data_IF_684639049471
#
_entry.id   IF_684639049471
#
_cell.length_a   1.000
_cell.length_b   1.000
_cell.length_c   1.000
_cell.angle_alpha   90.00
_cell.angle_beta   90.00
_cell.angle_gamma   90.00
#
_symmetry.space_group_name_H-M   'P 1'
#
loop_
_entity.id
_entity.type
_entity.pdbx_description
1 polymer ?
#
# COMPACT_ATOMS: atom_id res chain seq x y z
N UNK A 1 5.47 -20.19 -11.97
CA UNK A 1 4.43 -20.74 -10.90
C UNK A 1 3.38 -20.40 -10.88
N UNK A 2 2.74 -19.35 -10.44
CA UNK A 2 1.72 -18.60 -11.05
C UNK A 2 1.40 -19.18 -11.97
N UNK A 3 0.93 -18.90 -13.09
CA UNK A 3 0.47 -19.83 -14.03
C UNK A 3 0.36 -21.14 -14.06
N UNK A 4 1.56 -22.34 -13.68
CA UNK A 4 1.35 -23.39 -13.66
C UNK A 4 0.31 -23.94 -12.90
N UNK A 5 -0.13 -22.89 -11.71
CA UNK A 5 -1.06 -23.14 -10.41
C UNK A 5 -2.91 -22.55 -10.95
N UNK A 6 -2.77 -21.99 -11.87
CA UNK A 6 -4.11 -21.12 -12.47
C UNK A 6 -3.79 -20.38 -11.26
N UNK A 7 -3.29 -19.32 -10.87
CA UNK A 7 -2.76 -18.42 -9.85
C UNK A 7 -3.08 -16.97 -10.66
N UNK A 8 -4.24 -15.87 -10.68
CA UNK A 8 -3.86 -14.72 -11.00
C UNK A 8 -3.01 -13.76 -10.33
N UNK A 9 -1.90 -13.31 -10.97
CA UNK A 9 -1.32 -12.47 -10.15
C UNK A 9 -1.66 -10.90 -10.31
N UNK A 10 -2.20 -10.52 -9.49
CA UNK A 10 -2.79 -8.22 -9.89
C UNK A 10 -1.64 -7.70 -9.56
N UNK A 11 -1.04 -7.08 -9.96
CA UNK A 11 0.42 -6.10 -9.71
C UNK A 11 -0.74 -4.64 -8.68
N UNK A 12 -0.21 -4.27 -7.19
CA UNK A 12 -0.66 -3.98 -6.58
C UNK A 12 0.68 -3.21 -5.65
N UNK A 13 0.43 -2.03 -4.98
CA UNK A 13 1.03 -1.64 -3.95
C UNK A 13 0.12 -0.83 -2.85
N UNK A 14 0.90 -0.26 -2.03
CA UNK A 14 0.20 0.24 -0.54
C UNK A 14 0.91 1.58 -0.96
N UNK A 15 0.50 2.29 -1.42
CA UNK A 15 1.22 3.33 -1.49
C UNK A 15 0.76 4.46 -0.39
N UNK A 16 1.86 5.23 -0.36
CA UNK A 16 1.64 6.82 1.02
C UNK A 16 1.28 7.50 -0.06
N UNK A 17 0.14 8.26 0.09
CA UNK A 17 -0.12 9.62 -0.51
C UNK A 17 -0.43 10.98 0.54
N UNK A 18 0.09 11.53 0.66
CA UNK A 18 0.31 12.81 1.78
C UNK A 18 0.24 12.22 2.90
N UNK A 19 0.98 11.30 3.43
CA UNK A 19 1.38 10.59 4.41
C UNK A 19 0.08 9.35 5.14
N UNK A 20 -0.88 9.20 3.95
CA UNK A 20 -1.71 8.14 4.56
C UNK A 20 -1.66 6.90 3.12
N UNK A 21 -1.91 6.37 3.90
CA UNK A 21 -2.15 4.51 2.88
C UNK A 21 -3.45 4.02 2.18
N UNK A 22 -2.50 3.93 0.68
CA UNK A 22 -3.53 3.74 0.14
C UNK A 22 -3.49 2.69 -0.91
N UNK A 23 -4.04 1.36 -0.76
CA UNK A 23 -4.00 0.17 -2.20
C UNK A 23 -4.48 1.12 -3.50
N UNK A 24 -3.05 0.47 -4.43
CA UNK A 24 -3.00 0.81 -5.45
C UNK A 24 -3.09 -0.48 -6.36
N UNK A 25 -4.52 -1.11 -6.94
CA UNK A 25 -3.99 -2.33 -8.10
C UNK A 25 -3.92 -2.06 -9.46
N UNK A 26 -3.39 -2.97 -9.88
CA UNK A 26 -3.34 -2.74 -11.75
C UNK A 26 -2.90 -1.19 -12.31
N UNK A 27 -1.83 -1.12 -11.59
CA UNK A 27 -1.27 0.51 -11.64
C UNK A 27 -0.24 0.38 -13.10
N UNK A 28 -0.53 1.05 -13.54
CA UNK A 28 0.21 0.91 -14.95
C UNK A 28 1.28 2.30 -14.94
N UNK A 29 1.69 3.24 -13.32
CA UNK A 29 2.53 4.28 -13.66
C UNK A 29 2.99 3.51 -12.44
N UNK A 30 4.81 4.12 -12.53
CA UNK A 30 5.52 4.11 -11.01
C UNK A 30 4.65 4.64 -9.43
N UNK A 31 4.46 4.46 -8.71
CA UNK A 31 3.66 4.52 -7.68
C UNK A 31 4.48 6.01 -6.75
N UNK A 32 5.84 5.81 -7.34
CA UNK A 32 6.68 7.22 -6.89
C UNK A 32 5.88 8.73 -7.56
N UNK A 33 5.26 8.68 -8.64
CA UNK A 33 4.91 9.68 -9.21
C UNK A 33 3.72 10.06 -8.56
N UNK A 34 2.83 9.29 -7.31
CA UNK A 34 1.42 9.57 -6.95
C UNK A 34 2.16 9.85 -5.52
N UNK A 35 2.45 11.25 -5.50
CA UNK A 35 2.45 11.77 -3.83
C UNK A 35 1.44 12.84 -3.62
N UNK A 36 0.66 13.33 -4.05
CA UNK A 36 -0.90 14.10 -3.52
C UNK A 36 -2.11 13.32 -4.12
N UNK A 37 -3.22 13.15 -3.72
CA UNK A 37 -4.54 12.98 -4.09
C UNK A 37 -4.83 13.77 -5.17
N UNK A 38 -4.32 15.00 -5.47
CA UNK A 38 -4.33 15.38 -7.07
C UNK A 38 -3.17 14.69 -7.86
N UNK A 39 -2.62 14.55 -7.52
CA UNK A 39 -1.92 13.57 -8.61
C UNK A 39 -2.82 11.78 -8.41
N UNK A 40 -3.57 11.37 -7.66
CA UNK A 40 -3.96 10.27 -7.65
C UNK A 40 -4.98 10.80 -8.81
N UNK A 41 -5.93 11.75 -8.53
CA UNK A 41 -7.53 12.32 -9.14
C UNK A 41 -6.85 12.47 -10.78
N UNK A 42 -5.62 13.04 -11.16
CA UNK A 42 -4.79 13.44 -12.69
C UNK A 42 -4.47 11.81 -12.80
N UNK A 43 -4.00 10.77 -12.46
CA UNK A 43 -2.99 10.01 -12.59
C UNK A 43 -4.06 8.55 -13.07
N UNK A 44 -5.19 8.72 -12.38
CA UNK A 44 -6.08 7.30 -12.22
C UNK A 44 -6.97 7.02 -13.49
N UNK A 45 -6.32 5.18 -13.84
CA UNK A 45 -7.04 5.34 -14.97
C UNK A 45 -8.17 4.35 -14.35
N UNK A 46 -9.43 3.96 -15.73
CA UNK A 46 -10.43 2.96 -15.44
C UNK A 46 -10.21 1.61 -14.86
N UNK A 47 -8.90 1.22 -15.09
CA UNK A 47 -8.10 -0.15 -15.24
C UNK A 47 -7.89 -0.16 -13.72
N UNK A 48 -7.34 0.77 -13.02
CA UNK A 48 -6.70 0.40 -11.47
C UNK A 48 -7.97 0.18 -10.55
N UNK A 49 -7.89 -0.37 -9.50
CA UNK A 49 -8.46 -0.50 -8.35
C UNK A 49 -7.95 -0.02 -7.13
N UNK A 50 -8.60 1.31 -6.45
CA UNK A 50 -8.27 1.85 -5.76
C UNK A 50 -8.95 1.98 -4.46
N UNK A 51 -8.56 1.43 -3.30
CA UNK A 51 -8.66 0.71 -2.03
C UNK A 51 -8.07 1.91 -0.98
N UNK A 52 -9.21 1.82 -0.03
CA UNK A 52 -8.86 2.61 1.06
C UNK A 52 -8.25 1.62 2.22
N UNK A 53 -7.11 1.89 2.32
CA UNK A 53 -6.38 0.74 3.31
C UNK A 53 -7.11 1.20 4.37
N UNK A 54 -7.19 0.44 5.36
CA UNK A 54 -7.11 0.25 7.08
C UNK A 54 -8.00 1.46 7.40
N UNK A 55 -8.70 2.17 6.71
CA UNK A 55 -8.55 3.73 7.28
C UNK A 55 -9.24 3.98 7.95
N UNK A 56 -9.52 3.43 9.44
CA UNK A 56 -10.10 3.97 11.12
C UNK A 56 -9.17 3.39 11.56
N UNK A 57 -8.16 2.62 11.39
CA UNK A 57 -7.32 2.42 12.30
C UNK A 57 -6.37 2.93 13.26
N UNK A 58 -5.78 2.88 14.45
CA UNK A 58 -5.70 3.77 15.00
C UNK A 58 -4.03 4.11 14.54
N UNK A 59 -3.46 5.04 14.15
CA UNK A 59 -2.37 5.48 13.61
C UNK A 59 -1.93 6.59 12.45
N UNK A 60 -1.45 7.62 12.49
CA UNK A 60 -1.07 8.72 11.39
C UNK A 60 -1.41 8.18 9.91
N UNK A 61 -0.90 6.59 9.85
CA UNK A 61 -0.81 6.46 8.02
C UNK A 61 -2.16 6.15 7.97
N UNK A 62 -3.20 6.55 8.67
CA UNK A 62 -5.13 5.61 8.25
C UNK A 62 -5.42 7.04 7.61
N UNK A 63 -6.28 6.89 6.64
CA UNK A 63 -6.85 8.13 6.25
C UNK A 63 -7.78 9.00 7.01
N UNK A 64 -8.71 8.41 7.61
CA UNK A 64 -9.71 8.79 8.67
C UNK A 64 -10.49 9.70 8.06
N UNK A 65 -11.08 10.92 8.96
CA UNK A 65 -11.81 11.62 8.09
C UNK A 65 -11.41 13.02 6.44
N UNK A 66 -10.07 11.89 6.07
CA UNK A 66 -9.43 12.21 4.57
C UNK A 66 -10.09 11.89 3.44
N UNK A 67 -10.64 10.33 4.34
CA UNK A 67 -11.54 9.10 2.96
C UNK A 67 -12.81 10.17 2.74
N UNK A 68 -13.25 10.83 3.69
CA UNK A 68 -14.57 11.24 3.23
C UNK A 68 -14.06 11.85 2.43
N UNK A 69 -12.99 13.32 2.65
CA UNK A 69 -12.86 14.33 1.74
C UNK A 69 -12.49 13.50 0.41
N UNK A 70 -11.84 12.46 -0.01
CA UNK A 70 -11.35 12.21 -1.26
C UNK A 70 -12.13 10.83 -1.71
N UNK A 71 -13.57 10.34 -0.67
CA UNK A 71 -13.96 9.76 -1.27
C UNK A 71 -14.51 9.05 -2.50
N UNK A 72 -14.65 9.67 -3.54
CA UNK A 72 -14.67 9.54 -4.73
C UNK A 72 -13.48 8.99 -5.19
N UNK A 73 -12.17 9.25 -5.02
CA UNK A 73 -11.26 8.64 -5.61
C UNK A 73 -10.69 6.92 -5.10
N UNK A 74 -11.88 6.64 -4.48
CA UNK A 74 -12.27 5.36 -4.04
C UNK A 74 -13.00 4.36 -4.79
N UNK A 75 -12.69 3.14 -5.13
CA UNK A 75 -13.60 2.40 -5.34
C UNK A 75 -14.13 1.18 -4.93
N UNK A 76 -13.45 0.92 -3.60
CA UNK A 76 -13.78 -0.01 -2.35
C UNK A 76 -12.81 0.13 -1.01
N UNK A 77 -13.51 0.18 0.20
CA UNK A 77 -13.03 0.25 1.52
C UNK A 77 -12.56 -1.26 2.08
N UNK A 78 -11.03 -0.89 2.74
CA UNK A 78 -10.88 -2.40 2.95
C UNK A 78 -11.42 -2.57 4.43
N UNK A 79 -11.71 -3.78 4.88
CA UNK A 79 -11.82 -4.86 6.33
C UNK A 79 -10.59 -5.48 6.30
N UNK A 80 -9.81 -5.34 7.56
CA UNK A 80 -8.93 -5.59 7.62
C UNK A 80 -8.48 -6.77 8.29
N UNK A 81 -7.69 -8.24 8.39
CA UNK A 81 -8.09 -9.01 9.10
C UNK A 81 -7.73 -8.59 10.72
N UNK A 82 -6.81 -7.52 10.98
CA UNK A 82 -6.65 -7.25 12.69
C UNK A 82 -7.80 -6.64 13.26
N UNK A 83 -8.80 -7.48 14.25
CA UNK A 83 -9.58 -7.45 14.64
C UNK A 83 -9.83 -8.73 15.56
N UNK A 84 -10.57 -8.40 16.69
CA UNK A 84 -10.87 -10.03 18.10
C UNK A 84 -12.25 -9.62 18.33
N UNK A 85 -12.99 -10.34 18.52
CA UNK A 85 -14.02 -10.72 19.72
C UNK A 85 -14.43 -9.55 20.36
N UNK A 86 -13.30 -8.87 20.78
CA UNK A 86 -13.22 -7.40 21.65
C UNK A 86 -13.09 -6.27 21.14
N UNK A 87 -12.44 -5.85 20.26
CA UNK A 87 -11.95 -4.81 19.56
C UNK A 87 -12.18 -4.90 17.99
N UNK A 88 -12.67 -4.41 16.84
CA UNK A 88 -12.80 -3.93 16.04
C UNK A 88 -12.98 -2.70 15.18
N UNK A 89 -12.05 -2.12 14.62
CA UNK A 89 -11.69 -1.06 14.14
C UNK A 89 -12.07 -1.01 12.88
N UNK A 90 -12.95 -1.99 12.10
CA UNK A 90 -13.22 -1.85 11.09
C UNK A 90 -14.94 -1.71 11.05
N UNK A 91 -15.82 -1.89 12.24
CA UNK A 91 -16.47 -1.31 12.67
C UNK A 91 -17.51 0.49 12.00
N UNK A 92 -16.48 1.09 11.64
CA UNK A 92 -16.41 2.05 11.16
C UNK A 92 -16.28 2.53 9.76
N UNK A 93 -15.62 1.71 9.19
CA UNK A 93 -15.14 1.53 7.65
C UNK A 93 -16.31 0.79 7.29
N UNK A 94 -17.04 0.13 8.08
CA UNK A 94 -18.49 -0.89 7.37
C UNK A 94 -19.61 0.01 7.50
N UNK A 95 -19.60 0.42 8.38
CA UNK A 95 -20.74 1.78 8.38
C UNK A 95 -20.88 2.91 6.90
N UNK A 96 -19.45 3.06 6.83
CA UNK A 96 -19.09 4.35 5.82
C UNK A 96 -19.36 3.56 4.89
N UNK A 97 -18.88 2.54 4.23
CA UNK A 97 -19.12 1.68 3.13
C UNK A 97 -20.27 1.53 2.51
N UNK A 98 -21.10 1.19 3.59
CA UNK A 98 -22.63 0.85 3.84
C UNK A 98 -23.68 2.49 3.15
N UNK A 99 -22.92 3.55 3.66
CA UNK A 99 -23.56 5.00 4.13
C UNK A 99 -23.20 5.36 2.25
N UNK A 100 -22.05 5.14 1.82
CA UNK A 100 -21.33 5.89 0.94
C UNK A 100 -22.18 5.03 -0.52
N UNK A 101 -22.17 3.57 -0.81
CA UNK A 101 -22.45 2.44 -2.00
C UNK A 101 -21.36 1.26 -2.00
N UNK A 102 -20.23 1.90 -1.11
CA UNK A 102 -18.96 1.38 -1.61
C UNK A 102 -18.65 0.04 -1.46
N UNK A 103 -18.40 -0.73 -1.78
CA UNK A 103 -17.69 -2.55 -1.50
C UNK A 103 -16.94 -2.35 -0.71
N UNK A 104 -17.16 -3.18 0.12
CA UNK A 104 -16.25 -3.71 1.42
C UNK A 104 -14.73 -4.55 0.67
N UNK A 105 -14.21 -4.60 0.79
CA UNK A 105 -12.82 -5.51 0.11
C UNK A 105 -12.47 -6.14 1.04
N UNK A 106 -12.13 -7.64 1.72
CA UNK A 106 -11.40 -8.40 2.95
C UNK A 106 -9.65 -8.34 2.26
N UNK A 107 -8.76 -8.15 3.10
CA UNK A 107 -7.55 -8.43 2.88
C UNK A 107 -6.82 -8.63 4.31
N UNK A 108 -5.60 -9.16 3.89
CA UNK A 108 -4.86 -10.25 4.94
C UNK A 108 -3.97 -9.30 5.63
N UNK A 109 -3.45 -7.69 4.95
CA UNK A 109 -2.22 -6.50 5.22
C UNK A 109 -1.38 -7.54 5.57
N UNK A 110 -0.77 -8.74 4.83
CA UNK A 110 0.00 -9.47 5.58
C UNK A 110 1.69 -9.15 5.58
N UNK A 111 2.00 -8.77 6.89
CA UNK A 111 3.61 -8.37 7.20
C UNK A 111 3.81 -9.72 7.79
N UNK A 112 3.09 -11.39 8.09
CA UNK A 112 3.75 -11.89 8.74
C UNK A 112 3.12 -13.28 8.26
N UNK A 113 3.53 -14.50 7.69
CA UNK A 113 2.87 -15.64 7.88
C UNK A 113 1.76 -15.85 8.35
N UNK A 114 2.07 -16.18 9.24
CA UNK A 114 0.10 -15.79 10.37
C UNK A 114 -0.47 -15.14 10.25
N UNK A 115 -0.61 -14.15 9.18
CA UNK A 115 -1.51 -13.02 8.83
C UNK A 115 -2.25 -13.79 7.22
N UNK A 116 -1.61 -14.48 6.75
CA UNK A 116 -1.96 -14.80 5.47
C UNK A 116 -3.42 -16.06 5.72
N UNK A 117 -4.30 -15.97 4.71
CA UNK A 117 -5.53 -16.02 5.07
C UNK A 117 -6.55 -16.10 5.92
N UNK A 118 -5.91 -15.38 7.00
CA UNK A 118 -6.91 -14.85 8.24
C UNK A 118 -8.24 -14.30 7.47
N UNK A 119 -8.24 -13.13 6.71
CA UNK A 119 -9.07 -12.59 5.98
C UNK A 119 -9.20 -12.58 4.80
N UNK A 120 -9.75 -12.72 3.89
CA UNK A 120 -9.72 -12.96 1.93
C UNK A 120 -10.75 -12.41 1.72
N UNK A 121 -10.90 -12.17 0.50
CA UNK A 121 -12.31 -12.05 -0.42
C UNK A 121 -12.41 -13.30 -1.12
N UNK A 122 -13.64 -13.54 -1.10
CA UNK A 122 -14.56 -14.66 -2.17
C UNK A 122 -15.01 -13.45 -3.37
N UNK A 123 -14.46 -13.34 -4.70
CA UNK A 123 -15.11 -13.04 -5.82
C UNK A 123 -15.75 -13.42 -6.97
N UNK A 124 -16.62 -13.16 -7.38
CA UNK A 124 -17.55 -13.72 -8.05
C UNK A 124 -17.25 -13.15 -9.96
N UNK A 125 -16.25 -14.11 -10.74
CA UNK A 125 -16.26 -13.70 -12.15
C UNK A 125 -14.73 -14.53 -12.39
N UNK A 126 -14.67 -14.06 -13.83
CA UNK A 126 -13.43 -14.72 -14.49
C UNK A 126 -12.18 -14.60 -13.78
N UNK A 127 -11.12 -15.41 -14.23
CA UNK A 127 -10.06 -15.39 -13.66
C UNK A 127 -8.92 -14.20 -14.66
N UNK A 128 -9.65 -13.22 -14.45
CA UNK A 128 -8.44 -12.39 -15.27
C UNK A 128 -8.49 -10.93 -14.56
N UNK A 129 -7.93 -9.84 -14.53
CA UNK A 129 -7.68 -8.58 -13.47
C UNK A 129 -9.19 -7.97 -14.16
N UNK A 130 -9.18 -7.59 -15.41
CA UNK A 130 -10.41 -6.92 -15.67
C UNK A 130 -11.94 -7.10 -14.91
N UNK A 131 -11.75 -8.98 -14.87
CA UNK A 131 -13.25 -9.12 -14.47
C UNK A 131 -13.21 -9.41 -12.99
N UNK A 132 -12.32 -9.34 -12.33
CA UNK A 132 -11.76 -9.00 -10.93
C UNK A 132 -11.77 -7.95 -10.40
N UNK A 133 -11.46 -6.18 -11.21
CA UNK A 133 -11.87 -5.15 -10.95
C UNK A 133 -13.09 -4.89 -10.97
N UNK A 134 -14.32 -5.21 -12.13
CA UNK A 134 -15.34 -5.00 -12.56
C UNK A 134 -16.09 -5.93 -11.58
N UNK A 135 -16.08 -7.12 -11.10
CA UNK A 135 -16.70 -7.15 -9.66
C UNK A 135 -16.60 -7.22 -8.57
N UNK A 136 -15.04 -6.25 -8.27
CA UNK A 136 -15.29 -5.87 -6.70
C UNK A 136 -16.20 -4.35 -6.52
N UNK A 137 -16.10 -3.72 -7.88
CA UNK A 137 -16.60 -2.36 -8.32
C UNK A 137 -17.94 -2.64 -8.03
N UNK A 138 -18.63 -3.98 -8.59
CA UNK A 138 -20.21 -4.38 -8.24
C UNK A 138 -20.39 -4.49 -6.93
N UNK A 139 -19.54 -4.62 -6.24
CA UNK A 139 -19.79 -5.24 -4.85
C UNK A 139 -19.87 -6.59 -4.84
N UNK A 140 -19.30 -7.46 -6.17
CA UNK A 140 -19.78 -8.93 -6.18
C UNK A 140 -18.52 -9.75 -5.52
N UNK A 141 -18.28 -9.12 -4.23
CA UNK A 141 -17.61 -9.52 -2.95
C UNK A 141 -18.26 -10.12 -1.41
N UNK A 142 -17.59 -11.12 -1.06
CA UNK A 142 -17.86 -11.40 -0.24
C UNK A 142 -16.98 -11.84 0.42
N UNK A 143 -16.56 -11.30 1.95
CA UNK A 143 -15.64 -11.33 2.76
C UNK A 143 -15.46 -12.47 3.79
N UNK A 144 -14.73 -13.56 3.60
CA UNK A 144 -14.32 -14.47 4.26
C UNK A 144 -13.37 -14.16 5.74
N UNK A 145 -13.68 -14.20 6.72
CA UNK A 145 -12.65 -13.26 7.48
C UNK A 145 -13.00 -14.28 9.11
N UNK A 146 -12.24 -13.98 9.90
CA UNK A 146 -12.23 -14.66 11.90
C UNK A 146 -11.63 -13.85 12.51
N UNK A 147 -12.26 -13.40 13.72
CA UNK A 147 -11.29 -13.00 14.70
C UNK A 147 -10.16 -13.30 14.85
N UNK A 148 -9.34 -12.42 15.35
CA UNK A 148 -7.74 -12.84 16.14
C UNK A 148 -8.44 -13.32 17.92
N UNK A 149 -7.35 -14.53 17.77
CA UNK A 149 -7.29 -14.32 19.16
C UNK A 149 -6.75 -13.46 20.18
N UNK A 150 -6.32 -13.18 21.29
CA UNK A 150 -5.41 -12.48 22.08
C UNK A 150 -4.08 -12.58 21.84
N UNK A 151 -3.72 -13.86 21.73
CA UNK A 151 -2.43 -14.29 21.35
C UNK A 151 -2.29 -14.30 20.07
N UNK A 152 -2.89 -14.50 19.31
CA UNK A 152 -2.42 -14.19 17.72
C UNK A 152 -1.85 -12.31 17.66
N UNK A 153 -2.83 -11.58 17.96
CA UNK A 153 -2.75 -10.41 18.11
C UNK A 153 -1.36 -9.82 19.11
N UNK A 154 -1.16 -10.86 19.87
CA UNK A 154 0.35 -10.24 20.85
C UNK A 154 1.38 -10.73 19.53
N UNK A 155 1.09 -11.83 19.31
CA UNK A 155 2.54 -12.25 18.50
C UNK A 155 2.52 -11.70 16.91
N UNK A 156 1.62 -11.29 16.27
CA UNK A 156 1.55 -9.82 15.20
C UNK A 156 2.25 -8.73 15.80
N UNK A 157 1.30 -8.48 17.01
CA UNK A 157 2.29 -7.30 17.40
C UNK A 157 3.42 -6.88 17.73
N UNK A 158 4.21 -7.90 18.60
CA UNK A 158 5.39 -7.87 18.80
C UNK A 158 6.29 -8.34 17.31
N UNK A 159 5.88 -9.46 16.61
CA UNK A 159 7.05 -9.28 15.29
C UNK A 159 6.62 -8.06 14.43
N UNK A 160 5.55 -7.53 14.29
CA UNK A 160 5.77 -6.21 13.93
C UNK A 160 6.64 -5.14 14.34
N UNK A 161 7.14 -4.90 15.63
CA UNK A 161 7.97 -4.30 16.72
C UNK A 161 9.52 -4.73 15.95
N UNK A 162 9.55 -5.87 16.16
CA UNK A 162 10.92 -6.39 15.84
C UNK A 162 10.84 -6.20 14.69
N UNK A 163 10.25 -6.07 13.70
CA UNK A 163 10.71 -5.83 12.34
C UNK A 163 11.25 -4.41 12.00
N UNK A 164 10.05 -3.52 12.56
CA UNK A 164 10.77 -2.56 12.36
C UNK A 164 11.97 -2.13 13.14
N UNK A 165 11.94 -2.78 14.21
CA UNK A 165 13.72 -2.71 14.97
C UNK A 165 14.81 -2.64 14.08
N UNK A 166 14.37 -4.04 13.26
CA UNK A 166 15.50 -4.72 12.64
C UNK A 166 15.68 -3.59 11.37
N UNK A 167 14.76 -3.40 10.48
CA UNK A 167 14.91 -2.14 9.49
C UNK A 167 15.53 -1.25 10.12
N UNK A 168 15.07 -0.42 10.79
CA UNK A 168 15.72 0.54 11.54
C UNK A 168 17.43 0.28 11.32
N UNK A 169 17.93 -0.40 12.18
CA UNK A 169 19.09 -0.61 12.25
C UNK A 169 19.77 -1.57 11.20
N UNK A 170 19.16 -1.98 10.16
CA UNK A 170 19.90 -1.86 9.02
C UNK A 170 19.65 -0.20 7.98
N UNK A 171 18.59 -0.05 8.51
CA UNK A 171 18.91 1.50 7.70
C UNK A 171 20.22 2.40 8.43
N UNK A 172 20.04 2.37 10.11
CA UNK A 172 21.48 2.98 10.31
C UNK A 172 22.56 2.65 9.74
N UNK A 173 23.04 1.16 10.49
CA UNK A 173 24.19 1.09 9.30
C UNK A 173 24.31 1.44 8.47
N UNK A 174 23.35 0.99 7.36
CA UNK A 174 23.67 1.28 6.10
C UNK A 174 24.37 2.86 5.88
N UNK A 175 23.53 3.86 6.17
CA UNK A 175 23.87 5.39 6.78
C UNK A 175 25.03 5.40 7.43
N UNK A 176 25.43 4.65 8.31
CA UNK A 176 26.93 5.05 8.92
C UNK A 176 27.92 4.70 8.06
N UNK A 177 27.72 3.39 7.67
CA UNK A 177 28.61 3.07 6.59
C UNK A 177 28.93 3.88 5.05
N UNK A 178 27.88 4.20 4.80
CA UNK A 178 28.35 5.11 3.61
C UNK A 178 28.74 6.33 4.11
N UNK A 179 28.53 6.60 5.24
CA UNK A 179 28.97 8.35 5.61
C UNK A 179 30.56 8.22 6.28
N UNK A 180 30.73 6.62 6.50
CA UNK A 180 32.33 6.60 6.89
C UNK A 180 32.88 6.31 5.63
N UNK A 181 32.75 5.58 4.28
CA UNK A 181 32.84 5.27 3.33
C UNK A 181 32.83 6.25 2.20
N UNK A 182 32.09 7.39 2.62
CA UNK A 182 32.05 8.57 1.69
C UNK A 182 33.43 8.90 0.89
N UNK A 183 33.81 8.33 -0.34
CA UNK A 183 35.26 8.78 -1.12
C UNK A 183 35.11 10.50 -1.12
N UNK A 184 35.67 11.49 -0.65
CA UNK A 184 35.52 12.69 -1.22
C UNK A 184 35.78 12.63 -2.67
N UNK A 185 35.06 13.44 -3.53
CA UNK A 185 35.48 13.28 -4.98
C UNK A 185 36.77 14.10 -4.88
N UNK A 186 37.68 13.89 -5.50
CA UNK A 186 39.14 14.25 -6.24
C UNK A 186 38.50 15.41 -6.91
N UNK A 187 39.35 16.67 -6.07
CA UNK A 187 38.75 17.96 -6.45
C UNK A 187 39.23 18.04 -8.20
N UNK A 188 38.41 18.96 -8.87
CA UNK A 188 38.84 19.05 -10.31
C UNK A 188 40.07 20.16 -10.29
N UNK A 189 41.11 19.56 -10.84
CA UNK A 189 41.92 20.66 -10.46
C UNK A 189 41.77 21.14 -12.04
N UNK A 190 41.23 22.69 -11.84
CA UNK A 190 41.16 23.55 -13.32
C UNK A 190 42.13 23.79 -14.26
N UNK A 191 41.95 22.50 -15.17
CA UNK A 191 43.26 23.08 -16.48
C UNK A 191 42.42 23.81 -16.74
N UNK A 192 43.00 25.18 -17.11
CA UNK A 192 43.10 26.00 -17.83
C UNK A 192 43.25 26.29 -19.06
N UNK A 193 42.71 26.30 -20.08
CA UNK A 193 42.33 26.54 -21.14
C UNK A 193 43.28 27.52 -21.54
N UNK A 194 44.45 27.57 -22.07
CA UNK A 194 44.66 28.94 -22.93
C UNK A 194 44.41 28.79 -24.19
N UNK A 195 43.38 29.91 -24.88
CA UNK A 195 43.43 30.52 -25.73
C UNK A 195 44.28 30.90 -26.92
N UNK A 196 44.62 30.20 -27.83
CA UNK A 196 45.53 30.49 -29.23
C UNK A 196 44.46 31.01 -29.70
N UNK A 197 44.73 32.75 -29.87
CA UNK A 197 44.51 33.43 -31.00
C UNK A 197 45.04 32.53 -32.43
N UNK A 198 44.04 32.36 -33.76
CA UNK A 198 44.90 32.11 -34.91
C UNK A 198 43.97 33.18 -36.36
N UNK A 199 44.75 34.01 -35.98
CA UNK A 199 44.57 35.30 -37.65
C UNK A 199 44.75 34.41 -38.62
N UNK A 200 43.29 34.48 -39.78
CA UNK A 200 43.24 34.44 -40.77
C UNK A 200 41.98 34.36 -40.99
#
# INVERSE_FOLDING_TARGET
YAREREILLIPGVEATIEGKHVLLYNVDVPPQRIHTFADLRRLRSSEWLVVAAHPFFPGSICLRERLLDEINLFDAIESSHFYTGWFDFNRRAVRLARAVGLPLLGTSDSHLVQQFGTTYSLIEGELTVESVVAAIRKGWVRIASRPLTLQQCARIMIGLQVGNCVEWAKGYAFRYLSEKFRVRPASRTSVARSRSHVHL
#
